data_IF_306811163264
#
_entry.id   IF_306811163264
#
_cell.length_a   1.000
_cell.length_b   1.000
_cell.length_c   1.000
_cell.angle_alpha   90.00
_cell.angle_beta   90.00
_cell.angle_gamma   90.00
#
_symmetry.space_group_name_H-M   'P 1'
#
loop_
_entity.id
_entity.type
_entity.pdbx_description
1 polymer ?
#
# COMPACT_ATOMS: atom_id res chain seq x y z
N UNK A 1 -76.03 -15.21 6.62
CA UNK A 1 -75.69 -16.89 6.66
C UNK A 1 -74.56 -16.77 6.50
N UNK A 2 -73.55 -16.75 7.30
CA UNK A 2 -72.27 -17.30 7.43
C UNK A 2 -71.74 -18.37 6.64
N UNK A 3 -70.81 -18.37 6.05
CA UNK A 3 -69.99 -19.23 5.43
C UNK A 3 -68.44 -19.20 6.61
N UNK A 4 -67.83 -20.48 6.68
CA UNK A 4 -67.25 -20.74 7.71
C UNK A 4 -66.19 -21.72 6.68
N UNK A 5 -64.80 -21.28 6.26
CA UNK A 5 -63.80 -21.89 5.77
C UNK A 5 -63.03 -22.41 6.71
N UNK A 6 -63.35 -23.85 6.85
CA UNK A 6 -62.22 -25.04 7.33
C UNK A 6 -60.60 -24.70 6.80
N UNK A 7 -59.81 -24.52 8.27
CA UNK A 7 -58.19 -24.37 7.44
C UNK A 7 -57.54 -25.76 7.21
N UNK A 8 -56.15 -25.80 6.50
CA UNK A 8 -55.84 -26.93 6.12
C UNK A 8 -54.63 -27.41 7.70
N UNK A 9 -54.78 -28.78 7.31
CA UNK A 9 -54.59 -29.62 8.83
C UNK A 9 -52.84 -29.66 8.91
N UNK A 10 -52.66 -29.44 10.70
CA UNK A 10 -51.18 -29.64 10.74
C UNK A 10 -50.44 -30.62 10.02
N UNK A 11 -50.45 -31.90 9.77
CA UNK A 11 -49.60 -32.85 8.89
C UNK A 11 -48.91 -32.53 8.10
N UNK A 12 -49.16 -31.19 7.23
CA UNK A 12 -48.44 -30.90 5.82
C UNK A 12 -46.98 -29.74 6.54
N UNK A 13 -47.21 -29.41 7.48
CA UNK A 13 -45.90 -28.14 8.28
C UNK A 13 -44.88 -29.27 8.62
N UNK A 14 -45.25 -30.73 9.05
CA UNK A 14 -44.16 -31.29 9.71
C UNK A 14 -43.31 -31.65 8.79
N UNK A 15 -43.82 -31.91 7.21
CA UNK A 15 -42.62 -32.83 6.10
C UNK A 15 -42.15 -31.93 5.34
N UNK A 16 -42.61 -30.58 5.71
CA UNK A 16 -41.75 -29.58 5.14
C UNK A 16 -40.40 -29.17 5.97
N UNK A 17 -40.52 -29.46 7.02
CA UNK A 17 -39.59 -29.00 8.43
C UNK A 17 -38.57 -30.07 7.91
N UNK A 18 -38.41 -31.24 7.83
CA UNK A 18 -37.80 -32.31 7.87
C UNK A 18 -36.87 -32.61 6.73
N UNK A 19 -37.76 -31.84 5.70
CA UNK A 19 -36.66 -31.37 3.94
C UNK A 19 -35.76 -30.12 4.00
N UNK A 20 -35.97 -29.40 4.88
CA UNK A 20 -35.28 -28.36 5.01
C UNK A 20 -33.65 -28.65 5.73
N UNK A 21 -33.99 -29.76 6.54
CA UNK A 21 -32.78 -30.30 7.41
C UNK A 21 -31.63 -30.58 6.98
N UNK A 22 -31.90 -31.58 5.79
CA UNK A 22 -31.05 -32.33 4.77
C UNK A 22 -30.48 -31.13 3.45
N UNK A 23 -30.84 -30.17 3.45
CA UNK A 23 -30.35 -29.44 2.75
C UNK A 23 -29.25 -28.13 3.55
N UNK A 24 -28.92 -28.48 5.14
CA UNK A 24 -28.18 -27.35 5.66
C UNK A 24 -26.72 -28.01 6.24
N UNK A 25 -26.45 -29.99 5.42
CA UNK A 25 -25.57 -30.21 5.40
C UNK A 25 -24.42 -29.85 4.69
N UNK A 26 -24.03 -28.65 4.18
CA UNK A 26 -22.61 -28.44 3.25
C UNK A 26 -22.42 -26.87 2.84
N UNK A 27 -22.36 -26.11 3.39
CA UNK A 27 -22.27 -24.77 3.97
C UNK A 27 -21.12 -24.17 5.62
N UNK A 28 -21.08 -25.05 5.69
CA UNK A 28 -19.44 -24.78 6.56
C UNK A 28 -18.59 -24.13 5.08
N UNK A 29 -19.01 -23.05 4.86
CA UNK A 29 -18.22 -22.60 4.02
C UNK A 29 -17.15 -21.46 5.04
N UNK A 30 -15.87 -22.54 5.29
CA UNK A 30 -15.21 -21.72 6.06
C UNK A 30 -15.03 -20.16 5.44
N UNK A 31 -15.32 -19.12 6.13
CA UNK A 31 -14.74 -17.40 6.24
C UNK A 31 -13.44 -17.74 5.59
N UNK A 32 -13.12 -18.03 5.07
CA UNK A 32 -11.56 -18.30 4.02
C UNK A 32 -11.94 -16.59 3.07
N UNK A 33 -11.80 -15.64 4.34
CA UNK A 33 -11.97 -14.13 3.68
C UNK A 33 -10.78 -14.52 2.44
N UNK A 34 -11.48 -14.77 0.56
CA UNK A 34 -10.70 -14.68 -0.16
C UNK A 34 -10.15 -14.06 0.08
N UNK A 35 -8.43 -13.91 0.22
CA UNK A 35 -7.57 -12.78 -0.27
C UNK A 35 -7.47 -12.30 -1.34
N UNK A 36 -8.41 -11.75 -1.86
CA UNK A 36 -8.59 -11.33 -3.86
C UNK A 36 -7.56 -10.47 -4.00
N UNK A 37 -6.49 -11.36 -4.45
CA UNK A 37 -5.59 -10.47 -4.79
C UNK A 37 -6.15 -9.90 -6.36
N UNK A 38 -6.33 -8.59 -5.95
CA UNK A 38 -6.13 -8.11 -6.97
C UNK A 38 -5.34 -7.37 -8.47
N UNK A 39 -5.24 -8.67 -9.13
CA UNK A 39 -4.15 -8.70 -10.58
C UNK A 39 -4.52 -7.54 -11.27
N UNK A 40 -4.91 -7.25 -11.19
CA UNK A 40 -5.48 -6.12 -11.98
C UNK A 40 -5.07 -4.68 -11.49
N UNK A 41 -5.14 -4.15 -10.00
CA UNK A 41 -4.16 -3.08 -9.50
C UNK A 41 -2.46 -3.46 -9.73
N UNK A 42 -2.23 -4.97 -9.73
CA UNK A 42 -0.89 -5.02 -9.70
C UNK A 42 -0.48 -4.45 -10.70
N UNK A 43 -0.91 -5.12 -12.26
CA UNK A 43 -1.10 -4.50 -13.86
C UNK A 43 -0.86 -3.14 -13.91
N UNK A 44 -1.49 -1.72 -12.80
CA UNK A 44 -2.30 -0.90 -13.06
C UNK A 44 -0.70 -0.01 -13.05
N UNK A 45 -0.73 0.97 -13.69
CA UNK A 45 0.58 2.19 -13.69
C UNK A 45 1.10 2.15 -12.01
N UNK A 46 0.42 2.84 -10.88
CA UNK A 46 0.94 3.00 -9.42
C UNK A 46 0.89 1.28 -9.09
N UNK A 47 0.44 0.56 -9.27
CA UNK A 47 0.84 -0.91 -8.90
C UNK A 47 2.25 -1.17 -9.23
N UNK A 48 2.59 -0.89 -10.88
CA UNK A 48 3.49 -1.00 -10.96
C UNK A 48 4.86 -0.28 -10.82
N UNK A 49 4.39 0.91 -10.32
CA UNK A 49 5.43 1.97 -9.80
C UNK A 49 5.99 1.35 -7.98
N UNK A 50 5.19 0.66 -7.25
CA UNK A 50 4.96 0.52 -6.40
C UNK A 50 5.74 -0.58 -6.58
N UNK A 51 5.58 -1.37 -7.30
CA UNK A 51 6.73 -2.91 -7.26
C UNK A 51 8.10 -2.07 -7.77
N UNK A 52 8.24 -1.63 -9.07
CA UNK A 52 9.64 -0.61 -9.01
C UNK A 52 10.34 -0.10 -7.69
N UNK A 53 9.62 0.29 -6.35
CA UNK A 53 9.95 0.97 -5.47
C UNK A 53 10.41 0.02 -4.70
N UNK A 54 9.74 -1.27 -4.99
CA UNK A 54 9.99 -2.36 -3.51
C UNK A 54 11.01 -3.01 -4.02
N UNK A 55 11.26 -3.18 -5.84
CA UNK A 55 12.49 -4.07 -6.46
C UNK A 55 13.83 -3.00 -5.64
N UNK A 56 13.45 -1.37 -6.04
CA UNK A 56 14.98 -0.67 -6.35
C UNK A 56 14.96 -0.58 -4.57
N UNK A 57 14.20 -0.72 -3.32
CA UNK A 57 14.48 -0.46 -2.11
C UNK A 57 15.28 -2.15 -1.69
N UNK A 58 15.19 -3.15 -2.00
CA UNK A 58 15.07 -4.21 -1.99
C UNK A 58 16.94 -4.60 -2.37
N UNK A 59 16.91 -3.93 -3.81
CA UNK A 59 18.11 -3.77 -4.41
C UNK A 59 19.61 -2.74 -3.32
N UNK A 60 18.89 -1.74 -2.69
CA UNK A 60 19.71 -0.86 -2.12
C UNK A 60 19.79 -1.94 -0.81
N UNK A 61 19.32 -2.79 -0.18
CA UNK A 61 19.56 -2.97 1.48
C UNK A 61 20.26 -4.31 0.74
N UNK A 62 20.25 -4.87 -0.01
CA UNK A 62 20.89 -6.25 -0.51
C UNK A 62 22.10 -5.60 -1.05
N UNK A 63 22.49 -4.87 -1.62
CA UNK A 63 23.82 -4.07 -2.01
C UNK A 63 24.83 -3.72 -0.68
N UNK A 64 23.84 -3.26 0.61
CA UNK A 64 24.90 -2.69 1.64
C UNK A 64 25.02 -3.84 2.23
N UNK A 65 23.72 -5.06 2.27
CA UNK A 65 24.26 -6.39 3.45
C UNK A 65 25.06 -7.06 2.58
N UNK A 66 25.61 -7.33 1.31
CA UNK A 66 26.54 -8.17 1.26
C UNK A 66 27.95 -7.48 1.47
N UNK A 67 27.88 -6.26 1.84
CA UNK A 67 29.26 -5.44 2.42
C UNK A 67 29.34 -5.91 4.02
N UNK A 68 30.65 -5.75 4.67
CA UNK A 68 31.16 -5.59 6.29
C UNK A 68 30.43 -4.03 5.64
N UNK A 69 29.41 -4.29 7.21
CA UNK A 69 29.02 -2.89 8.07
C UNK A 69 29.51 -2.46 8.64
N UNK A 70 29.84 -0.79 7.82
CA UNK A 70 30.96 0.08 8.87
C UNK A 70 30.59 1.15 8.84
N UNK A 71 30.34 1.91 10.32
CA UNK A 71 29.98 3.79 10.33
C UNK A 71 28.68 3.66 9.76
N UNK A 72 28.59 4.99 8.41
CA UNK A 72 27.46 5.20 7.82
C UNK A 72 26.37 4.37 7.22
N UNK A 73 26.92 2.57 6.64
CA UNK A 73 26.03 1.96 6.26
C UNK A 73 24.90 1.85 7.15
N UNK A 74 25.20 1.66 8.36
CA UNK A 74 23.93 1.16 9.15
C UNK A 74 22.50 2.29 9.27
N UNK A 75 23.03 3.57 9.28
CA UNK A 75 22.01 4.40 8.72
C UNK A 75 21.08 3.95 7.39
N UNK A 76 21.97 3.89 6.03
CA UNK A 76 21.44 4.15 5.26
C UNK A 76 20.75 2.50 4.78
N UNK A 77 20.96 1.72 5.76
CA UNK A 77 20.64 0.09 5.87
C UNK A 77 18.88 0.32 6.52
N UNK A 78 19.01 1.13 8.01
CA UNK A 78 17.79 1.60 8.32
C UNK A 78 16.58 2.21 7.71
N UNK A 79 17.17 3.74 6.77
CA UNK A 79 16.62 3.79 5.54
C UNK A 79 15.83 2.97 5.11
N UNK A 80 16.79 1.67 4.23
CA UNK A 80 15.91 1.26 2.77
C UNK A 80 15.49 0.32 3.19
N UNK A 81 15.39 -0.38 4.66
CA UNK A 81 14.73 -1.38 5.44
C UNK A 81 13.34 -1.03 5.69
N UNK A 82 13.44 0.60 6.59
CA UNK A 82 12.26 0.99 6.59
C UNK A 82 11.16 1.58 5.38
N UNK A 83 11.73 2.32 4.55
CA UNK A 83 11.40 2.59 3.31
C UNK A 83 10.83 1.51 2.45
N UNK A 84 11.13 0.04 2.64
CA UNK A 84 10.92 -1.10 1.81
C UNK A 84 9.31 -1.30 2.56
N UNK A 85 9.97 -1.49 4.40
CA UNK A 85 8.68 -2.38 5.10
C UNK A 85 7.56 -1.21 4.94
N UNK A 86 7.56 0.00 4.59
CA UNK A 86 6.80 1.15 4.51
C UNK A 86 5.58 0.66 3.11
N UNK A 87 6.66 0.55 2.47
CA UNK A 87 6.06 0.48 0.88
C UNK A 87 5.29 -0.99 0.63
N UNK A 88 6.13 -1.89 1.35
CA UNK A 88 5.26 -3.42 1.22
C UNK A 88 3.90 -3.34 2.02
N UNK A 89 3.80 -2.30 3.46
CA UNK A 89 2.48 -2.53 3.89
C UNK A 89 1.48 -0.84 2.85
N UNK A 90 2.34 -0.29 2.21
CA UNK A 90 1.05 0.07 1.59
C UNK A 90 0.61 -0.32 0.19
N UNK A 91 1.41 -1.41 -0.20
CA UNK A 91 1.46 -2.09 -1.07
C UNK A 91 0.44 -3.37 -0.96
N UNK A 92 0.45 -4.24 0.37
CA UNK A 92 -0.23 -4.98 0.62
C UNK A 92 -1.61 -4.72 1.21
N UNK A 93 -1.57 -3.85 1.55
CA UNK A 93 -2.90 -2.90 1.82
C UNK A 93 -3.57 -2.51 0.52
N UNK A 94 -3.44 -2.04 -0.88
CA UNK A 94 -3.32 -2.01 -1.55
C UNK A 94 -4.04 -3.35 -2.23
N UNK A 95 -3.03 -4.14 -2.29
CA UNK A 95 -3.20 -5.52 -2.98
C UNK A 95 -4.15 -6.19 -2.53
N UNK A 96 -4.22 -5.94 -1.15
CA UNK A 96 -5.87 -7.40 -0.37
C UNK A 96 -7.16 -6.55 -0.08
N UNK A 97 -6.98 -5.26 -0.73
CA UNK A 97 -8.27 -4.35 -0.13
C UNK A 97 -8.34 -4.22 0.91
N UNK A 98 -7.40 -4.60 2.35
CA UNK A 98 -7.84 -5.13 3.47
C UNK A 98 -6.81 -3.23 3.64
N UNK A 99 -8.06 -2.35 3.40
CA UNK A 99 -7.67 -1.00 3.96
C UNK A 99 -7.66 -1.37 5.72
N UNK A 100 -7.00 -1.37 6.58
CA UNK A 100 -6.97 -0.83 8.15
C UNK A 100 -8.17 1.04 7.63
N UNK A 101 -7.72 1.34 6.76
CA UNK A 101 -8.49 2.27 6.33
C UNK A 101 -9.70 2.20 6.24
N UNK A 102 -10.33 1.06 6.02
CA UNK A 102 -11.63 0.80 5.28
C UNK A 102 -12.45 0.11 7.02
N UNK A 103 -11.68 -0.43 8.32
CA UNK A 103 -12.09 -0.70 9.32
C UNK A 103 -12.61 0.27 10.24
N UNK A 104 -12.41 1.93 10.05
CA UNK A 104 -13.12 2.99 10.42
C UNK A 104 -13.82 3.50 9.75
N UNK A 105 -14.46 3.01 8.71
CA UNK A 105 -15.51 3.69 7.47
C UNK A 105 -17.13 3.12 8.16
N UNK A 106 -16.86 1.40 8.52
CA UNK A 106 -18.06 0.53 9.35
C UNK A 106 -18.37 1.03 10.46
N UNK A 107 -17.76 2.24 11.27
CA UNK A 107 -17.77 2.62 12.58
C UNK A 107 -18.89 3.94 12.81
N UNK A 108 -19.16 4.88 11.63
CA UNK A 108 -20.08 5.26 11.24
C UNK A 108 -20.97 5.47 9.89
N UNK A 109 -22.25 5.07 9.98
CA UNK A 109 -22.82 4.71 8.72
C UNK A 109 -24.19 4.08 8.22
N UNK A 110 -24.91 3.54 9.17
CA UNK A 110 -25.92 2.97 8.49
C UNK A 110 -27.33 4.22 8.37
N UNK A 111 -26.97 4.16 6.44
CA UNK A 111 -27.67 5.72 6.13
C UNK A 111 -27.06 5.62 4.79
N UNK A 112 -27.89 5.21 3.85
CA UNK A 112 -27.39 4.88 1.99
C UNK A 112 -27.91 6.75 2.03
N UNK A 113 -26.58 7.13 0.75
CA UNK A 113 -26.43 8.22 0.17
C UNK A 113 -25.20 8.55 -0.42
N UNK A 114 -25.73 8.31 -1.93
CA UNK A 114 -24.71 8.07 -3.21
C UNK A 114 -23.60 9.40 -3.19
N UNK A 115 -23.27 10.30 -2.12
CA UNK A 115 -22.20 11.11 -2.36
C UNK A 115 -21.39 11.23 -1.53
N UNK A 116 -21.21 10.23 -0.50
CA UNK A 116 -20.25 10.00 0.87
C UNK A 116 -18.87 9.55 0.09
N UNK A 117 -18.66 9.00 -1.05
CA UNK A 117 -17.28 7.84 -0.92
C UNK A 117 -15.88 8.79 -1.36
N UNK A 118 -16.07 9.61 -1.95
CA UNK A 118 -14.88 10.97 -2.66
C UNK A 118 -14.18 11.20 -1.33
N UNK A 119 -14.26 11.98 -0.61
CA UNK A 119 -13.91 12.02 0.85
C UNK A 119 -12.65 11.06 1.32
N UNK A 120 -13.64 9.78 1.75
CA UNK A 120 -12.35 8.81 1.58
C UNK A 120 -11.49 8.22 0.85
N UNK A 121 -11.62 8.14 -0.63
CA UNK A 121 -10.69 8.64 -1.57
C UNK A 121 -9.44 9.20 -1.34
N UNK A 122 -9.63 10.54 -1.48
CA UNK A 122 -9.10 11.70 -1.38
C UNK A 122 -8.59 11.82 -0.07
N UNK A 123 -8.95 11.07 1.17
CA UNK A 123 -7.60 11.02 2.52
C UNK A 123 -6.54 9.66 1.99
N UNK A 124 -7.50 8.67 1.89
CA UNK A 124 -6.32 7.63 1.39
C UNK A 124 -5.18 7.90 0.18
N UNK A 125 -5.46 9.00 -0.67
CA UNK A 125 -4.68 9.54 -1.75
C UNK A 125 -3.31 10.71 -1.03
N UNK A 126 -4.30 11.35 0.19
CA UNK A 126 -3.12 11.94 0.68
C UNK A 126 -1.93 11.62 1.69
N UNK A 127 -2.65 10.24 2.44
CA UNK A 127 -1.68 9.39 2.93
C UNK A 127 -0.52 8.87 2.20
N UNK A 128 -1.01 8.30 1.43
CA UNK A 128 0.08 7.36 -0.06
C UNK A 128 0.73 8.84 -0.17
N UNK A 129 0.73 9.98 -0.62
CA UNK A 129 1.20 11.04 -1.05
C UNK A 129 2.48 11.44 0.40
N UNK A 130 2.24 11.43 1.43
CA UNK A 130 2.73 11.60 2.49
C UNK A 130 3.46 10.99 2.96
N UNK A 131 3.33 9.49 2.87
CA UNK A 131 3.81 8.22 2.64
C UNK A 131 5.27 7.93 1.65
N UNK A 132 4.56 8.22 0.56
CA UNK A 132 5.80 8.51 -0.68
C UNK A 132 6.92 9.75 -0.15
N UNK A 133 6.46 10.94 0.39
CA UNK A 133 7.29 12.23 0.57
C UNK A 133 8.29 11.61 2.03
N UNK A 134 7.99 11.12 2.53
CA UNK A 134 8.72 10.80 4.01
C UNK A 134 9.40 9.84 3.84
N UNK A 135 9.39 8.94 2.61
CA UNK A 135 10.39 7.71 1.77
C UNK A 135 11.14 8.32 1.27
N UNK A 136 10.65 9.48 0.04
CA UNK A 136 11.72 10.10 -1.05
C UNK A 136 12.94 10.78 0.09
N UNK A 137 12.37 11.94 1.10
CA UNK A 137 13.22 12.40 2.11
C UNK A 137 14.34 11.37 2.74
N UNK A 138 13.90 10.42 3.29
CA UNK A 138 14.29 9.73 3.85
C UNK A 138 15.95 8.60 3.29
N UNK A 139 15.41 8.76 2.09
CA UNK A 139 16.04 8.16 0.68
C UNK A 139 17.23 9.12 0.33
N UNK A 140 16.86 10.65 0.30
CA UNK A 140 17.82 11.89 0.15
C UNK A 140 18.48 11.92 1.35
N UNK A 141 18.28 11.50 2.51
CA UNK A 141 19.12 11.66 3.96
C UNK A 141 20.49 10.38 3.71
N UNK A 142 20.19 9.62 3.76
CA UNK A 142 20.53 8.08 2.76
C UNK A 142 21.61 8.67 2.08
N UNK A 143 20.94 8.84 1.11
CA UNK A 143 22.10 9.10 -0.32
C UNK A 143 23.39 10.35 -0.03
N UNK A 144 22.70 11.35 1.23
CA UNK A 144 23.86 12.40 1.19
C UNK A 144 24.44 11.71 2.13
N UNK A 145 24.17 11.19 3.32
CA UNK A 145 25.04 10.51 4.14
C UNK A 145 26.43 8.79 3.59
N UNK A 146 25.34 8.77 2.53
CA UNK A 146 26.38 7.91 1.42
C UNK A 146 27.61 8.90 0.66
N UNK A 147 27.37 9.52 0.47
CA UNK A 147 27.96 10.28 -0.65
C UNK A 147 28.94 10.73 0.49
N UNK A 148 29.06 11.70 1.36
CA UNK A 148 30.15 12.16 2.20
C UNK A 148 30.93 11.27 3.11
N UNK A 149 30.52 9.54 3.07
CA UNK A 149 31.05 8.48 3.40
C UNK A 149 32.16 8.37 2.12
N UNK A 150 31.49 8.30 1.11
CA UNK A 150 32.15 8.11 -0.49
C UNK A 150 33.35 8.62 -0.30
N UNK A 151 33.59 10.36 -0.04
CA UNK A 151 34.46 11.41 -0.22
C UNK A 151 35.28 11.34 1.07
N UNK A 152 34.92 10.91 1.65
CA UNK A 152 36.07 10.54 2.99
C UNK A 152 37.00 9.34 3.00
N UNK A 153 36.44 7.92 1.87
CA UNK A 153 36.97 7.08 1.18
C UNK A 153 37.74 7.21 -0.26
N UNK A 154 37.50 8.42 -0.69
CA UNK A 154 38.17 8.90 -2.32
C UNK A 154 39.39 8.36 -2.26
N UNK A 155 40.38 8.74 -1.55
CA UNK A 155 41.84 8.18 -1.85
C UNK A 155 41.44 6.43 -2.04
N UNK A 156 40.92 5.33 -1.76
CA UNK A 156 41.10 3.89 -2.12
C UNK A 156 40.44 4.35 -3.70
N UNK A 157 40.11 5.23 -4.63
CA UNK A 157 40.03 4.89 -5.61
C UNK A 157 41.41 5.09 -6.68
N UNK A 158 42.47 5.74 -6.35
CA UNK A 158 43.67 6.23 -6.70
C UNK A 158 44.50 4.76 -7.28
N UNK A 159 44.74 5.08 -8.40
CA UNK A 159 45.34 4.08 -9.41
C UNK A 159 47.08 3.58 -8.51
N UNK A 160 46.99 2.63 -8.03
CA UNK A 160 48.02 1.72 -7.19
C UNK A 160 47.37 1.35 -5.79
N UNK A 161 46.00 1.50 -5.34
CA UNK A 161 45.79 1.04 -4.00
C UNK A 161 45.24 -0.03 -4.46
N UNK A 162 45.64 -1.03 -3.39
CA UNK A 162 44.99 -2.75 -4.00
C UNK A 162 43.99 -3.22 -3.02
N UNK A 163 43.94 -2.44 -1.56
CA UNK A 163 43.20 -2.87 -0.21
C UNK A 163 41.82 -2.97 -0.54
N UNK A 164 40.94 -3.74 -0.36
CA UNK A 164 39.70 -4.26 -0.05
C UNK A 164 39.18 -3.16 0.69
N UNK A 165 38.83 -1.54 0.26
CA UNK A 165 37.98 -0.08 0.70
C UNK A 165 36.63 -0.44 0.28
N UNK A 166 35.68 -0.01 1.04
CA UNK A 166 33.96 0.31 1.20
C UNK A 166 33.68 1.38 -0.02
N UNK A 167 34.52 2.14 -0.82
CA UNK A 167 34.31 3.39 -1.57
C UNK A 167 33.23 2.73 -2.41
N UNK A 168 33.44 1.69 -3.33
CA UNK A 168 32.45 1.31 -4.28
C UNK A 168 31.03 0.80 -3.74
N UNK A 169 31.11 0.62 -2.35
CA UNK A 169 29.96 0.23 -1.54
C UNK A 169 28.74 1.70 -1.45
N UNK A 170 29.67 2.70 -0.41
CA UNK A 170 29.30 4.09 -0.72
C UNK A 170 28.55 4.28 -2.07
N UNK A 171 29.44 4.36 -3.11
CA UNK A 171 28.42 4.91 -4.71
C UNK A 171 27.59 4.18 -4.82
N UNK A 172 27.85 3.13 -4.86
CA UNK A 172 26.06 1.82 -5.25
C UNK A 172 25.13 2.71 -4.12
N UNK A 173 25.37 2.42 -3.06
CA UNK A 173 24.04 2.99 -2.20
C UNK A 173 23.81 4.25 -2.33
N UNK A 174 24.57 5.15 -2.82
CA UNK A 174 23.86 6.61 -3.20
C UNK A 174 23.74 6.50 -4.12
N UNK A 175 23.35 5.79 -5.08
CA UNK A 175 22.92 5.90 -6.45
C UNK A 175 21.69 5.28 -6.52
N UNK A 176 21.67 4.21 -5.82
CA UNK A 176 20.43 3.20 -5.27
C UNK A 176 19.22 4.20 -4.49
N UNK A 177 19.85 5.13 -3.83
CA UNK A 177 19.26 5.54 -2.60
C UNK A 177 18.17 6.57 -3.56
N UNK A 178 19.61 7.44 -3.95
CA UNK A 178 18.86 8.47 -5.25
C UNK A 178 17.96 8.02 -6.01
N UNK A 179 18.00 6.78 -6.75
CA UNK A 179 16.81 6.02 -7.26
C UNK A 179 15.45 6.06 -6.73
N UNK A 180 15.60 4.98 -5.76
CA UNK A 180 14.60 5.33 -4.78
C UNK A 180 13.99 6.40 -4.29
N UNK A 181 14.83 7.69 -3.87
CA UNK A 181 13.99 9.01 -3.75
C UNK A 181 13.37 9.15 -4.94
N UNK A 182 13.91 9.71 -6.21
CA UNK A 182 12.86 10.05 -7.74
C UNK A 182 11.70 8.94 -7.73
N UNK A 183 11.70 7.69 -7.13
CA UNK A 183 10.84 7.10 -7.65
C UNK A 183 9.21 6.89 -6.30
N UNK A 184 10.09 7.21 -5.27
CA UNK A 184 8.77 8.20 -4.41
C UNK A 184 8.27 9.59 -4.22
N UNK A 185 9.59 10.83 -5.19
CA UNK A 185 9.01 11.71 -5.24
C UNK A 185 7.95 11.96 -6.94
N UNK A 186 7.92 10.56 -7.53
CA UNK A 186 7.37 10.98 -8.76
C UNK A 186 5.81 10.03 -8.38
N UNK A 187 6.07 9.19 -7.34
CA UNK A 187 4.98 8.52 -6.72
C UNK A 187 4.11 9.65 -6.10
N UNK A 188 4.44 10.19 -5.10
CA UNK A 188 4.36 11.58 -4.71
C UNK A 188 3.33 12.76 -4.75
N UNK A 189 4.45 13.20 -6.16
CA UNK A 189 3.47 13.63 -6.94
C UNK A 189 2.68 13.54 -7.91
N UNK A 190 2.52 12.00 -8.48
CA UNK A 190 0.90 11.54 -8.64
C UNK A 190 0.14 11.19 -8.48
N UNK A 191 0.34 10.84 -6.85
CA UNK A 191 -0.68 11.07 -5.79
C UNK A 191 -1.32 12.06 -5.47
N UNK A 192 -0.31 13.50 -5.78
CA UNK A 192 -0.62 14.41 -5.09
C UNK A 192 -1.13 15.42 -6.46
N UNK A 193 -1.16 15.37 -7.53
CA UNK A 193 -1.49 15.32 -8.39
C UNK A 193 -3.13 14.86 -8.93
N UNK A 194 -3.32 13.72 -8.79
CA UNK A 194 -4.60 13.29 -8.93
C UNK A 194 -5.58 13.66 -7.50
N UNK A 195 -4.89 13.77 -6.56
CA UNK A 195 -5.76 14.64 -5.08
C UNK A 195 -6.52 15.69 -5.55
N UNK A 196 -5.42 16.70 -6.12
CA UNK A 196 -5.86 18.14 -6.52
C UNK A 196 -6.98 17.87 -7.62
N UNK A 197 -6.68 16.87 -8.83
CA UNK A 197 -7.72 16.98 -9.17
C UNK A 197 -8.94 16.80 -9.11
N UNK A 198 -9.08 15.62 -8.30
CA UNK A 198 -10.66 15.20 -7.38
C UNK A 198 -11.23 16.30 -6.70
N UNK A 199 -10.40 16.74 -5.42
CA UNK A 199 -10.66 17.76 -5.24
C UNK A 199 -11.31 18.73 -5.46
N UNK A 200 -10.68 19.60 -6.84
CA UNK A 200 -11.53 20.61 -7.34
C UNK A 200 -12.31 19.47 -8.13
N UNK A 201 -13.23 18.34 -8.46
CA UNK A 201 -14.38 17.98 -8.78
C UNK A 201 -15.37 17.90 -7.70
N UNK A 202 -15.27 17.64 -6.68
CA UNK A 202 -16.00 17.39 -5.23
C UNK A 202 -16.51 19.11 -4.90
N UNK A 203 -15.77 19.73 -5.18
CA UNK A 203 -15.68 21.29 -4.87
C UNK A 203 -16.66 22.23 -5.79
N UNK A 204 -16.66 21.32 -7.12
CA UNK A 204 -17.51 21.88 -8.22
C UNK A 204 -19.13 21.48 -8.32
N UNK A 205 -19.19 19.83 -7.68
CA UNK A 205 -20.18 19.44 -7.17
C UNK A 205 -21.18 19.77 -6.35
N UNK A 206 -20.09 20.43 -5.12
CA UNK A 206 -20.99 20.57 -4.05
C UNK A 206 -21.92 22.02 -4.40
N UNK A 207 -22.04 23.09 -5.14
CA UNK A 207 -22.94 24.19 -4.92
C UNK A 207 -23.99 23.30 -5.63
N UNK A 208 -24.20 22.65 -6.94
CA UNK A 208 -25.05 22.03 -8.11
C UNK A 208 -25.95 20.90 -7.08
N UNK A 209 -25.83 20.78 -5.93
CA UNK A 209 -26.64 19.77 -5.36
C UNK A 209 -27.43 20.85 -4.30
N UNK A 210 -27.19 21.47 -4.13
CA UNK A 210 -27.78 22.66 -3.31
C UNK A 210 -28.81 23.70 -3.70
N UNK A 211 -29.22 23.50 -5.18
CA UNK A 211 -30.09 24.40 -5.88
C UNK A 211 -31.03 23.48 -6.18
#
# INVERSE_FOLDING_TARGET
>A
MAQSASGPTSGQQQQQQQQQQAATTTTISSKASRLSLDRAYARSVPGALRAAQLFASAAAWLCVACTRYHGALHFVVFAAVTSWLLTLAAYATSLLGLGLARKRQDRGGGGGGEGGGGSHRLGWLLCNACGDCGCALLCVAACAVAVQAARAHSFCDVTGYRSRCPHRAYVAAAVLCCLCALLYAASALLHGLKWRRLHRQEQQERPAALA
#
